data_IF_012297788640
#
_entry.id   IF_012297788640
#
_cell.length_a   1.000
_cell.length_b   1.000
_cell.length_c   1.000
_cell.angle_alpha   90.00
_cell.angle_beta   90.00
_cell.angle_gamma   90.00
#
_symmetry.space_group_name_H-M   'P 1'
#
loop_
_entity.id
_entity.type
_entity.pdbx_description
1 polymer ?
#
# COMPACT_ATOMS: atom_id res chain seq x y z
N UNK A 1 11.74 -17.69 -6.54
CA UNK A 1 12.04 -18.95 -7.31
C UNK A 1 11.80 -18.79 -8.73
N UNK A 2 10.85 -18.18 -9.31
CA UNK A 2 10.10 -18.46 -10.49
C UNK A 2 11.12 -17.41 -11.79
N UNK A 3 11.71 -16.20 -11.39
CA UNK A 3 12.71 -15.58 -12.09
C UNK A 3 13.74 -15.87 -12.00
N UNK A 4 14.63 -16.83 -10.88
CA UNK A 4 15.93 -16.96 -10.92
C UNK A 4 15.87 -18.82 -12.06
N UNK A 5 14.51 -19.46 -11.46
CA UNK A 5 14.68 -20.35 -12.74
C UNK A 5 14.53 -19.90 -14.51
N UNK A 6 14.04 -19.12 -14.36
CA UNK A 6 14.02 -18.68 -16.44
C UNK A 6 15.05 -17.83 -16.40
N UNK A 7 15.77 -17.14 -15.81
CA UNK A 7 17.23 -16.36 -15.81
C UNK A 7 18.42 -17.53 -16.13
N UNK A 8 18.09 -18.88 -15.45
CA UNK A 8 18.74 -20.13 -15.81
C UNK A 8 18.68 -20.77 -17.04
N UNK A 9 17.30 -20.91 -16.87
CA UNK A 9 16.38 -21.89 -18.22
C UNK A 9 17.39 -20.93 -19.33
N UNK A 10 17.46 -19.50 -19.66
CA UNK A 10 17.98 -19.04 -20.48
C UNK A 10 19.30 -18.90 -20.75
N UNK A 11 19.92 -18.93 -19.72
CA UNK A 11 21.69 -19.09 -19.53
C UNK A 11 22.28 -20.74 -20.14
N UNK A 12 21.07 -21.83 -19.36
CA UNK A 12 21.41 -23.19 -20.20
C UNK A 12 21.01 -23.47 -21.94
N UNK A 13 20.06 -22.61 -21.57
CA UNK A 13 19.49 -22.88 -23.51
C UNK A 13 21.59 -21.82 -24.48
N UNK A 14 21.50 -20.66 -23.80
CA UNK A 14 22.52 -19.64 -24.60
C UNK A 14 23.63 -20.81 -24.57
N UNK A 15 24.07 -21.49 -23.60
CA UNK A 15 25.47 -22.45 -23.09
C UNK A 15 25.34 -23.46 -24.76
N UNK A 16 24.32 -24.03 -24.62
CA UNK A 16 24.15 -25.08 -25.86
C UNK A 16 23.66 -24.59 -27.47
N UNK A 17 23.85 -22.85 -27.02
CA UNK A 17 23.39 -22.58 -28.92
C UNK A 17 24.63 -22.41 -29.86
N UNK A 18 24.58 -23.00 -30.82
CA UNK A 18 25.90 -22.74 -31.88
C UNK A 18 25.22 -21.25 -32.47
N UNK A 19 26.60 -20.51 -32.87
CA UNK A 19 26.19 -19.40 -33.96
C UNK A 19 25.85 -19.18 -35.31
N UNK A 20 24.94 -19.00 -35.50
CA UNK A 20 24.67 -18.82 -37.27
C UNK A 20 25.44 -18.07 -37.89
N UNK A 21 26.43 -18.40 -38.77
CA UNK A 21 27.45 -17.35 -39.77
C UNK A 21 27.30 -17.70 -40.89
N UNK A 22 27.62 -16.81 -41.93
CA UNK A 22 27.96 -17.14 -43.55
C UNK A 22 28.58 -18.12 -43.73
N UNK A 23 29.46 -18.68 -43.05
CA UNK A 23 30.61 -19.85 -42.70
C UNK A 23 29.83 -21.30 -42.74
N UNK A 24 29.06 -21.15 -42.33
CA UNK A 24 28.85 -22.56 -41.06
C UNK A 24 27.32 -23.06 -41.90
N UNK A 25 26.27 -21.93 -42.01
CA UNK A 25 24.95 -22.01 -42.70
C UNK A 25 24.06 -20.74 -43.95
N UNK A 26 25.19 -20.43 -44.75
CA UNK A 26 24.94 -19.95 -45.81
C UNK A 26 23.46 -19.47 -45.99
N UNK A 27 23.42 -19.74 -46.29
CA UNK A 27 21.54 -19.89 -47.20
C UNK A 27 20.82 -19.13 -45.86
N UNK A 28 20.90 -19.84 -44.79
CA UNK A 28 20.04 -19.28 -43.73
C UNK A 28 20.48 -18.04 -43.14
N UNK A 29 21.46 -17.69 -43.18
CA UNK A 29 22.28 -16.83 -42.59
C UNK A 29 21.64 -15.56 -43.65
N UNK A 30 21.92 -15.66 -44.85
CA UNK A 30 22.01 -14.76 -46.11
C UNK A 30 20.28 -14.62 -45.95
N UNK A 31 19.26 -15.21 -45.70
CA UNK A 31 17.91 -15.05 -45.82
C UNK A 31 17.48 -14.40 -44.16
N UNK A 32 18.05 -14.62 -43.21
CA UNK A 32 18.10 -13.92 -41.94
C UNK A 32 18.50 -12.52 -42.50
N UNK A 33 19.93 -12.06 -43.19
CA UNK A 33 20.38 -11.05 -43.04
C UNK A 33 18.82 -9.85 -44.38
N UNK A 34 18.63 -10.78 -45.29
CA UNK A 34 17.66 -10.12 -46.25
C UNK A 34 16.41 -9.52 -45.09
N UNK A 35 16.40 -10.25 -44.58
CA UNK A 35 14.88 -9.62 -43.28
C UNK A 35 15.24 -8.45 -42.34
N UNK A 36 16.98 -8.82 -42.26
CA UNK A 36 17.21 -7.89 -41.33
C UNK A 36 17.29 -6.14 -41.87
N UNK A 37 17.79 -6.46 -43.12
CA UNK A 37 17.91 -5.55 -43.81
C UNK A 37 15.79 -4.69 -44.66
N UNK A 38 15.68 -5.82 -44.85
CA UNK A 38 13.90 -5.10 -45.08
C UNK A 38 13.55 -4.20 -43.96
N UNK A 39 13.57 -4.55 -42.43
CA UNK A 39 13.54 -4.03 -41.25
C UNK A 39 13.91 -2.79 -41.15
N UNK A 40 15.22 -2.55 -41.95
CA UNK A 40 15.96 -1.32 -41.51
C UNK A 40 16.16 -1.62 -40.01
N UNK A 41 16.75 -2.45 -39.96
CA UNK A 41 17.71 -2.46 -38.40
C UNK A 41 18.55 -2.24 -38.61
N UNK A 42 19.70 -1.47 -37.73
CA UNK A 42 20.78 -0.92 -37.93
C UNK A 42 21.43 -1.48 -36.99
N UNK A 43 21.08 -2.52 -36.04
CA UNK A 43 22.34 -2.83 -34.81
C UNK A 43 22.10 -4.09 -35.27
N UNK A 44 23.25 -4.82 -35.10
CA UNK A 44 23.55 -6.51 -35.34
C UNK A 44 22.81 -7.15 -34.41
N UNK A 45 21.59 -8.08 -34.86
CA UNK A 45 21.30 -8.61 -33.71
C UNK A 45 21.85 -10.45 -34.22
N UNK A 46 22.12 -11.28 -33.42
CA UNK A 46 22.96 -12.55 -33.59
C UNK A 46 22.05 -13.05 -33.60
N UNK A 47 22.26 -14.08 -34.94
CA UNK A 47 20.99 -15.36 -35.01
C UNK A 47 21.92 -16.83 -34.59
N UNK A 48 21.38 -17.90 -33.57
CA UNK A 48 21.49 -18.67 -32.98
C UNK A 48 21.25 -20.16 -33.41
N UNK A 49 21.32 -20.87 -33.58
CA UNK A 49 20.55 -22.26 -33.29
C UNK A 49 20.63 -23.11 -31.84
N UNK A 50 19.24 -23.78 -31.93
CA UNK A 50 19.61 -24.54 -30.26
C UNK A 50 18.57 -25.66 -30.35
N UNK A 51 19.18 -27.24 -29.95
CA UNK A 51 18.72 -28.35 -29.82
C UNK A 51 17.36 -28.48 -28.99
N UNK A 52 17.81 -27.40 -27.96
CA UNK A 52 17.05 -27.55 -26.47
C UNK A 52 15.76 -26.44 -26.61
N UNK A 53 15.26 -25.99 -27.77
CA UNK A 53 14.47 -25.21 -27.74
C UNK A 53 13.21 -25.72 -28.71
N UNK A 54 12.18 -25.38 -29.51
CA UNK A 54 10.77 -26.13 -29.42
C UNK A 54 9.63 -24.89 -30.63
N UNK A 55 10.75 -23.39 -29.98
CA UNK A 55 10.26 -22.41 -30.50
C UNK A 55 11.59 -21.53 -30.58
N UNK A 56 11.63 -20.13 -31.71
CA UNK A 56 12.53 -19.02 -32.03
C UNK A 56 11.93 -18.15 -31.05
N UNK A 57 12.99 -17.58 -30.38
CA UNK A 57 12.63 -16.79 -29.42
C UNK A 57 13.72 -15.58 -29.23
N UNK A 58 13.47 -14.30 -29.38
CA UNK A 58 14.24 -13.54 -29.38
C UNK A 58 14.48 -12.56 -28.05
N UNK A 59 15.48 -12.21 -27.48
CA UNK A 59 15.86 -11.94 -25.87
C UNK A 59 17.26 -11.04 -26.14
N UNK A 60 17.20 -10.63 -25.04
CA UNK A 60 18.80 -9.63 -24.56
C UNK A 60 18.36 -8.20 -25.00
N UNK A 61 18.66 -7.35 -23.98
CA UNK A 61 18.25 -6.12 -24.54
C UNK A 61 19.77 -5.00 -24.68
N UNK A 62 20.94 -5.67 -24.07
CA UNK A 62 22.14 -5.03 -24.50
C UNK A 62 22.68 -5.50 -25.95
N UNK A 63 22.50 -6.53 -25.73
CA UNK A 63 22.88 -8.09 -26.92
C UNK A 63 22.04 -8.55 -27.38
N UNK A 64 21.20 -8.38 -28.23
CA UNK A 64 20.12 -8.76 -29.02
C UNK A 64 20.42 -10.07 -29.88
N UNK A 65 19.62 -10.92 -29.13
CA UNK A 65 19.66 -12.32 -29.97
C UNK A 65 18.39 -12.81 -30.47
N UNK A 66 18.71 -14.01 -31.16
CA UNK A 66 17.21 -14.17 -31.96
C UNK A 66 18.14 -15.94 -31.79
N UNK A 67 17.46 -16.90 -30.96
CA UNK A 67 17.63 -18.39 -31.18
C UNK A 67 16.61 -19.05 -31.76
N UNK A 68 17.18 -19.96 -32.82
CA UNK A 68 15.76 -21.11 -33.61
C UNK A 68 16.28 -22.35 -33.45
N UNK A 69 15.38 -23.43 -33.50
CA UNK A 69 15.38 -24.68 -33.36
C UNK A 69 16.24 -24.85 -34.77
N UNK A 70 17.39 -26.21 -34.14
CA UNK A 70 18.17 -26.42 -35.55
C UNK A 70 18.16 -27.20 -36.49
N UNK A 71 16.68 -27.80 -36.30
CA UNK A 71 16.08 -28.56 -37.44
C UNK A 71 14.72 -27.33 -38.05
N UNK A 72 14.60 -26.34 -37.52
CA UNK A 72 14.00 -25.62 -38.45
C UNK A 72 13.67 -25.14 -39.70
N UNK A 73 14.93 -25.39 -40.88
CA UNK A 73 15.02 -25.20 -42.09
C UNK A 73 15.00 -26.44 -42.62
N UNK A 74 14.98 -27.55 -41.75
CA UNK A 74 14.81 -28.89 -42.81
C UNK A 74 13.09 -29.21 -42.15
N UNK A 75 12.17 -28.57 -41.39
CA UNK A 75 11.16 -29.09 -41.37
C UNK A 75 9.96 -28.04 -41.63
N UNK A 76 10.54 -26.95 -42.33
CA UNK A 76 10.11 -25.79 -42.72
C UNK A 76 10.52 -25.39 -44.36
N UNK A 77 9.14 -25.10 -45.26
CA UNK A 77 9.36 -24.22 -46.45
C UNK A 77 10.54 -22.70 -46.18
N UNK A 78 11.81 -22.80 -47.07
CA UNK A 78 12.35 -21.36 -47.21
C UNK A 78 11.28 -20.17 -46.89
N UNK A 79 9.90 -20.37 -47.66
CA UNK A 79 9.12 -19.46 -47.07
C UNK A 79 8.25 -18.93 -45.67
N UNK A 80 8.49 -19.85 -45.31
CA UNK A 80 7.78 -20.15 -44.15
C UNK A 80 9.02 -19.62 -42.55
N UNK A 81 10.13 -20.36 -43.26
CA UNK A 81 11.81 -19.13 -42.44
C UNK A 81 11.73 -18.24 -42.12
N UNK A 82 11.19 -17.63 -43.58
CA UNK A 82 11.27 -16.15 -44.16
C UNK A 82 10.07 -15.35 -43.10
N UNK A 83 9.21 -16.32 -43.24
CA UNK A 83 8.18 -15.00 -42.19
C UNK A 83 8.31 -14.96 -40.51
N UNK A 84 8.88 -16.45 -40.44
CA UNK A 84 9.26 -16.34 -38.47
C UNK A 84 10.73 -15.48 -38.41
N UNK A 85 11.40 -15.67 -39.65
CA UNK A 85 12.92 -14.76 -38.65
C UNK A 85 11.83 -13.15 -39.25
N UNK A 86 11.09 -12.77 -40.10
CA UNK A 86 10.23 -11.42 -40.11
C UNK A 86 9.66 -10.73 -38.58
N UNK A 87 8.81 -12.07 -38.06
CA UNK A 87 8.62 -12.07 -36.84
C UNK A 87 9.03 -11.86 -35.70
N UNK A 88 10.43 -12.37 -35.46
CA UNK A 88 11.44 -12.93 -34.13
C UNK A 88 11.83 -11.25 -34.35
N UNK A 89 12.39 -10.87 -35.50
CA UNK A 89 12.68 -9.64 -35.81
C UNK A 89 12.03 -8.52 -35.55
N UNK A 90 10.35 -8.25 -35.55
CA UNK A 90 9.66 -7.73 -34.74
C UNK A 90 9.78 -7.61 -33.12
N UNK A 91 9.72 -8.85 -32.91
CA UNK A 91 9.98 -8.28 -31.39
C UNK A 91 11.00 -7.57 -30.72
N UNK A 92 12.23 -7.48 -31.76
CA UNK A 92 13.69 -6.52 -31.21
C UNK A 92 13.06 -5.04 -31.38
N UNK A 93 12.40 -4.89 -32.67
CA UNK A 93 12.17 -3.60 -33.34
C UNK A 93 10.92 -2.60 -32.38
N UNK A 94 10.11 -3.49 -31.81
CA UNK A 94 9.04 -3.46 -30.69
C UNK A 94 9.64 -3.02 -28.90
N UNK A 95 10.95 -3.60 -28.95
CA UNK A 95 11.64 -3.52 -27.64
C UNK A 95 11.58 -4.20 -26.71
N UNK A 96 10.43 -5.24 -27.15
CA UNK A 96 9.26 -6.38 -26.06
C UNK A 96 10.48 -7.07 -25.03
N UNK A 97 12.03 -7.11 -25.25
CA UNK A 97 12.24 -7.64 -24.32
C UNK A 97 12.72 -6.51 -23.05
N UNK A 98 12.67 -5.14 -23.49
CA UNK A 98 12.29 -3.87 -22.35
C UNK A 98 11.26 -4.29 -21.65
N UNK A 99 10.11 -4.41 -22.47
CA UNK A 99 8.80 -4.60 -21.86
C UNK A 99 8.76 -5.72 -20.81
N UNK A 100 9.48 -6.90 -21.13
CA UNK A 100 9.47 -8.35 -20.74
C UNK A 100 10.42 -8.01 -19.54
N UNK A 101 11.09 -7.41 -19.19
CA UNK A 101 12.15 -7.41 -17.52
C UNK A 101 11.00 -6.13 -16.83
N UNK A 102 10.59 -4.99 -17.71
CA UNK A 102 9.97 -4.49 -16.56
C UNK A 102 8.31 -4.85 -16.40
N UNK A 103 7.82 -5.89 -16.86
CA UNK A 103 6.94 -6.85 -16.69
C UNK A 103 7.08 -8.39 -15.38
N UNK A 104 8.15 -8.48 -15.46
CA UNK A 104 8.74 -9.24 -14.38
C UNK A 104 9.22 -8.67 -12.87
N UNK A 105 9.42 -7.22 -13.27
CA UNK A 105 10.00 -6.87 -11.71
C UNK A 105 8.20 -6.32 -11.19
N UNK A 106 7.74 -5.96 -11.79
CA UNK A 106 6.61 -5.30 -11.59
C UNK A 106 5.56 -6.80 -11.34
N UNK A 107 6.03 -8.23 -11.81
CA UNK A 107 5.26 -9.32 -11.09
C UNK A 107 5.81 -9.85 -9.46
N UNK A 108 7.20 -9.26 -9.41
CA UNK A 108 8.09 -9.65 -8.46
C UNK A 108 7.62 -8.52 -7.40
N UNK A 109 7.24 -7.22 -7.38
CA UNK A 109 6.99 -6.46 -6.67
C UNK A 109 5.35 -6.58 -6.08
N UNK A 110 4.72 -6.95 -6.99
CA UNK A 110 3.21 -7.40 -7.22
C UNK A 110 2.68 -8.69 -7.06
N UNK A 111 3.66 -9.95 -6.52
CA UNK A 111 3.09 -11.14 -6.74
C UNK A 111 2.05 -11.94 -6.36
N UNK A 112 1.42 -10.79 -5.20
CA UNK A 112 0.03 -11.02 -4.74
C UNK A 112 -1.20 -10.79 -5.45
N UNK A 113 -1.29 -9.75 -6.55
CA UNK A 113 -2.23 -9.55 -7.32
C UNK A 113 -2.53 -10.28 -8.68
N UNK A 114 -3.39 -10.62 -8.49
CA UNK A 114 -4.08 -11.60 -9.63
C UNK A 114 -4.96 -10.37 -10.92
N UNK A 115 -4.90 -9.24 -10.59
CA UNK A 115 -4.95 -8.29 -11.44
C UNK A 115 -3.44 -7.94 -12.21
N UNK A 116 -2.60 -7.67 -11.96
CA UNK A 116 -1.19 -7.71 -12.55
C UNK A 116 -0.92 -8.99 -13.48
N UNK A 117 -1.02 -9.92 -13.06
CA UNK A 117 -1.06 -11.42 -13.98
C UNK A 117 -1.58 -10.90 -14.89
N UNK A 118 -2.95 -10.83 -14.83
CA UNK A 118 -3.97 -10.82 -15.77
C UNK A 118 -4.04 -9.89 -16.72
N UNK A 119 -3.24 -8.50 -16.75
CA UNK A 119 -3.18 -7.72 -17.32
C UNK A 119 -1.48 -8.24 -17.88
N UNK A 120 -0.79 -8.87 -17.37
CA UNK A 120 0.76 -8.99 -18.35
C UNK A 120 0.09 -10.18 -19.02
N UNK A 121 -0.72 -11.23 -18.98
CA UNK A 121 -1.32 -12.02 -19.93
C UNK A 121 -1.59 -11.78 -20.85
N UNK A 122 -2.72 -10.17 -20.94
CA UNK A 122 -3.35 -9.64 -21.89
C UNK A 122 -2.06 -9.16 -23.01
N UNK A 123 -1.43 -8.50 -22.29
CA UNK A 123 -0.21 -7.89 -23.30
C UNK A 123 0.64 -8.27 -23.72
N UNK A 124 0.91 -9.36 -23.38
CA UNK A 124 1.73 -11.17 -24.01
C UNK A 124 0.96 -11.21 -24.98
N UNK A 125 -0.74 -11.34 -25.26
CA UNK A 125 -1.18 -11.23 -26.34
C UNK A 125 -1.39 -10.32 -27.22
N UNK A 126 -1.78 -8.97 -26.86
CA UNK A 126 -1.68 -7.96 -27.70
C UNK A 126 -0.15 -8.17 -27.99
N UNK A 127 0.96 -8.13 -27.86
CA UNK A 127 2.60 -8.16 -28.66
C UNK A 127 2.38 -9.18 -29.70
N UNK A 128 1.96 -10.45 -29.29
CA UNK A 128 1.99 -11.37 -30.27
C UNK A 128 1.51 -10.84 -32.09
N UNK A 129 0.07 -10.36 -31.84
CA UNK A 129 -1.00 -9.59 -32.82
C UNK A 129 -0.86 -8.41 -33.10
N UNK A 130 0.71 -7.61 -32.44
CA UNK A 130 1.16 -6.41 -33.08
C UNK A 130 2.69 -6.68 -33.57
N UNK A 131 3.18 -7.79 -33.59
CA UNK A 131 4.04 -8.66 -34.34
C UNK A 131 3.19 -8.96 -35.67
N UNK A 132 2.59 -9.87 -35.42
CA UNK A 132 1.83 -10.62 -36.65
C UNK A 132 1.40 -8.99 -37.80
N UNK A 133 0.68 -8.28 -37.37
CA UNK A 133 0.36 -7.29 -38.46
C UNK A 133 1.37 -5.94 -38.83
N UNK A 134 2.64 -6.30 -37.97
CA UNK A 134 3.39 -6.00 -38.40
C UNK A 134 4.45 -6.77 -39.53
N UNK A 135 4.48 -7.71 -38.83
CA UNK A 135 4.46 -8.59 -40.49
C UNK A 135 3.85 -8.61 -41.59
N UNK A 136 2.45 -8.70 -41.53
CA UNK A 136 1.46 -8.53 -42.35
C UNK A 136 1.74 -6.92 -43.64
N UNK A 137 1.87 -6.18 -42.45
CA UNK A 137 2.21 -4.71 -43.22
C UNK A 137 3.04 -4.51 -44.46
N UNK A 138 4.31 -5.78 -44.09
CA UNK A 138 5.93 -5.62 -45.06
C UNK A 138 5.60 -6.54 -46.05
N UNK A 139 4.80 -7.84 -45.67
CA UNK A 139 4.57 -8.57 -46.77
C UNK A 139 3.47 -8.47 -47.63
N UNK A 140 2.74 -7.90 -47.24
CA UNK A 140 1.42 -7.47 -47.83
C UNK A 140 0.42 -8.16 -47.58
N UNK A 141 -0.88 -7.55 -47.39
CA UNK A 141 -2.48 -8.14 -47.94
C UNK A 141 -2.93 -9.77 -48.21
N UNK A 142 -2.17 -9.09 -49.58
CA UNK A 142 -2.17 -10.79 -50.10
C UNK A 142 -1.24 -11.94 -49.92
N UNK A 143 -0.66 -11.47 -49.30
CA UNK A 143 0.28 -13.03 -48.48
C UNK A 143 -0.21 -13.36 -46.73
N UNK A 144 -1.03 -12.56 -46.15
CA UNK A 144 -1.58 -12.91 -45.10
C UNK A 144 -1.89 -14.11 -44.99
N UNK A 145 -2.77 -14.76 -45.59
CA UNK A 145 -3.27 -16.48 -45.84
C UNK A 145 -2.05 -17.08 -45.46
N UNK A 146 -1.09 -16.84 -46.40
CA UNK A 146 -0.16 -18.08 -46.31
C UNK A 146 0.90 -17.66 -44.84
N UNK A 147 1.00 -16.36 -44.44
CA UNK A 147 1.26 -16.22 -42.91
C UNK A 147 1.18 -16.83 -42.13
N UNK A 148 -0.74 -16.90 -42.21
CA UNK A 148 -1.49 -17.51 -41.09
C UNK A 148 -0.89 -19.48 -41.07
N UNK A 149 -1.22 -19.58 -42.12
CA UNK A 149 -0.84 -21.09 -42.47
C UNK A 149 0.50 -21.22 -41.75
N UNK A 150 2.01 -20.54 -41.98
CA UNK A 150 3.13 -20.54 -41.75
C UNK A 150 2.78 -20.90 -40.21
N UNK A 151 2.12 -19.94 -39.38
CA UNK A 151 2.15 -20.20 -37.70
C UNK A 151 1.17 -21.95 -37.85
N UNK A 152 0.46 -22.00 -38.90
CA UNK A 152 -0.20 -23.65 -38.42
C UNK A 152 0.83 -24.51 -38.34
N UNK A 153 1.17 -24.81 -39.72
CA UNK A 153 2.57 -25.73 -39.91
C UNK A 153 3.19 -25.79 -38.62
N UNK A 154 3.98 -24.27 -38.32
CA UNK A 154 5.05 -24.81 -37.21
C UNK A 154 4.69 -24.98 -36.07
N UNK A 155 3.34 -24.45 -35.72
CA UNK A 155 2.44 -25.33 -34.40
C UNK A 155 2.39 -26.51 -34.60
N UNK A 156 1.97 -26.89 -35.83
CA UNK A 156 1.38 -29.02 -36.21
C UNK A 156 3.50 -29.34 -35.92
N UNK A 157 3.91 -28.78 -36.51
CA UNK A 157 5.64 -29.64 -36.30
C UNK A 157 6.38 -29.69 -35.28
N UNK A 158 6.14 -28.43 -34.50
CA UNK A 158 7.06 -28.66 -33.29
C UNK A 158 6.58 -29.09 -32.01
N UNK A 159 4.88 -29.28 -32.07
CA UNK A 159 4.31 -29.90 -31.18
C UNK A 159 4.88 -31.63 -30.70
N UNK A 160 5.51 -31.97 -31.96
CA UNK A 160 5.41 -33.55 -31.70
C UNK A 160 7.54 -33.66 -30.98
N UNK A 161 7.59 -32.15 -31.12
CA UNK A 161 8.73 -32.67 -30.41
C UNK A 161 8.99 -31.77 -28.54
N UNK A 162 7.80 -31.48 -28.36
CA UNK A 162 7.79 -30.67 -27.25
C UNK A 162 7.09 -31.80 -25.87
N UNK A 163 8.01 -33.15 -26.00
CA UNK A 163 8.35 -34.30 -24.69
C UNK A 163 8.63 -33.62 -23.50
N UNK A 164 9.37 -32.57 -23.78
CA UNK A 164 10.33 -32.12 -22.86
C UNK A 164 9.95 -30.71 -22.36
N UNK A 165 8.71 -30.37 -22.12
CA UNK A 165 8.76 -29.11 -21.63
C UNK A 165 7.23 -28.90 -21.04
N UNK A 166 7.17 -29.18 -19.17
CA UNK A 166 5.58 -29.29 -18.39
C UNK A 166 5.09 -28.43 -18.90
N UNK A 167 5.64 -27.25 -19.01
CA UNK A 167 5.14 -25.90 -19.13
C UNK A 167 4.12 -25.29 -20.34
N UNK A 168 4.11 -26.54 -21.53
CA UNK A 168 3.16 -26.71 -22.57
C UNK A 168 1.78 -27.30 -22.61
N UNK A 169 1.47 -27.55 -21.39
CA UNK A 169 0.15 -28.51 -21.42
C UNK A 169 -1.19 -27.86 -20.65
N UNK A 170 -0.92 -26.41 -20.35
CA UNK A 170 -1.94 -25.73 -20.02
C UNK A 170 -2.82 -25.13 -21.46
N UNK A 171 -3.90 -25.44 -22.02
CA UNK A 171 -4.81 -25.22 -23.08
C UNK A 171 -4.65 -24.22 -23.39
N UNK A 172 -3.76 -22.79 -22.38
CA UNK A 172 -3.86 -21.21 -23.36
C UNK A 172 -2.78 -21.45 -24.89
N UNK A 173 -1.81 -22.10 -25.32
CA UNK A 173 -1.41 -21.87 -26.10
C UNK A 173 -1.93 -22.11 -27.67
N UNK A 174 -2.90 -22.91 -27.48
CA UNK A 174 -4.19 -23.41 -29.04
C UNK A 174 -4.68 -22.20 -28.48
N UNK A 175 -5.41 -21.55 -27.89
CA UNK A 175 -6.09 -20.33 -27.90
C UNK A 175 -5.51 -19.24 -28.39
N UNK A 176 -4.46 -19.13 -28.00
CA UNK A 176 -3.15 -17.90 -28.98
C UNK A 176 -3.34 -17.98 -30.23
N UNK A 177 -2.85 -18.80 -30.38
CA UNK A 177 -2.33 -19.01 -32.21
C UNK A 177 -4.03 -19.14 -33.23
N UNK A 178 -5.10 -19.75 -32.02
CA UNK A 178 -6.81 -19.37 -33.10
C UNK A 178 -6.95 -17.93 -33.22
N UNK A 179 -6.72 -16.98 -31.83
CA UNK A 179 -6.79 -16.08 -31.98
C UNK A 179 -5.78 -15.29 -33.10
N UNK A 180 -4.75 -15.33 -33.00
CA UNK A 180 -3.55 -14.85 -33.97
C UNK A 180 -4.05 -15.18 -35.23
N UNK A 181 -4.42 -16.29 -35.52
CA UNK A 181 -5.10 -16.65 -36.89
C UNK A 181 -6.40 -15.86 -37.37
N UNK A 182 -7.38 -15.82 -36.63
CA UNK A 182 -8.16 -15.09 -36.44
C UNK A 182 -8.57 -13.17 -36.73
N UNK A 183 -7.25 -12.75 -36.10
CA UNK A 183 -6.83 -11.47 -36.13
C UNK A 183 -5.83 -11.24 -37.59
N UNK A 184 -5.34 -11.94 -37.76
CA UNK A 184 -4.46 -11.94 -39.11
C UNK A 184 -5.40 -12.05 -40.61
N UNK A 185 -6.57 -13.00 -40.20
CA UNK A 185 -7.49 -13.33 -41.27
C UNK A 185 -8.39 -12.16 -41.53
N UNK A 186 -8.67 -11.50 -40.27
CA UNK A 186 -9.28 -10.10 -40.31
C UNK A 186 -8.77 -8.82 -40.23
N UNK A 187 -7.56 -9.12 -40.62
CA UNK A 187 -6.60 -7.84 -41.01
C UNK A 187 -6.75 -6.61 -41.58
N UNK A 188 -7.02 -5.79 -40.92
CA UNK A 188 -7.59 -4.05 -41.57
C UNK A 188 -6.13 -3.07 -41.19
N UNK A 189 -5.50 -2.68 -41.62
CA UNK A 189 -4.71 -1.36 -42.22
C UNK A 189 -5.36 -0.60 -40.74
N UNK A 190 -4.35 -0.33 -39.55
CA UNK A 190 -4.80 0.18 -38.59
C UNK A 190 -4.49 2.05 -39.40
N UNK A 191 -6.05 2.59 -39.27
CA UNK A 191 -5.94 4.16 -40.08
C UNK A 191 -4.88 5.04 -38.88
N UNK A 192 -4.52 6.38 -39.29
CA UNK A 192 -3.61 7.36 -38.66
C UNK A 192 -4.79 7.76 -37.59
N UNK A 193 -5.60 7.91 -37.99
CA UNK A 193 -7.16 8.83 -36.85
C UNK A 193 -6.79 7.49 -35.84
N UNK A 194 -6.79 6.17 -35.69
CA UNK A 194 -7.14 4.86 -34.91
C UNK A 194 -5.97 5.24 -34.07
N UNK A 195 -4.79 5.25 -34.54
CA UNK A 195 -3.93 5.36 -33.51
C UNK A 195 -3.26 6.83 -33.01
N UNK A 196 -4.07 7.73 -33.35
CA UNK A 196 -4.35 9.37 -32.69
C UNK A 196 -5.42 9.45 -31.83
N UNK A 197 -6.36 8.60 -31.91
CA UNK A 197 -7.14 8.50 -30.18
C UNK A 197 -6.82 7.05 -29.65
N UNK A 198 -6.20 6.44 -29.66
CA UNK A 198 -5.20 5.89 -28.63
C UNK A 198 -4.28 6.19 -28.33
N UNK A 199 -3.74 7.25 -28.44
CA UNK A 199 -2.48 7.92 -28.07
C UNK A 199 -3.50 8.97 -26.74
N UNK A 200 -4.46 9.29 -27.21
CA UNK A 200 -5.39 10.61 -26.81
C UNK A 200 -5.93 10.08 -25.57
N UNK A 201 -6.05 8.67 -25.69
CA UNK A 201 -7.05 7.76 -24.57
C UNK A 201 -5.89 7.69 -23.22
N UNK A 202 -4.58 7.17 -24.42
CA UNK A 202 -3.63 6.60 -23.36
C UNK A 202 -3.11 7.99 -22.25
N UNK A 203 -3.34 9.19 -22.57
CA UNK A 203 -3.04 10.53 -22.30
C UNK A 203 -3.91 10.70 -21.42
N UNK A 204 -4.87 10.51 -21.76
CA UNK A 204 -6.57 10.91 -20.75
C UNK A 204 -6.37 10.19 -19.52
N UNK A 205 -5.98 8.67 -19.36
CA UNK A 205 -5.86 8.20 -18.40
C UNK A 205 -4.68 7.86 -17.82
N UNK A 206 -3.69 8.17 -18.32
CA UNK A 206 -2.59 8.74 -17.48
C UNK A 206 -2.44 9.89 -16.80
N UNK A 207 -3.35 11.17 -17.39
CA UNK A 207 -3.72 12.60 -16.60
C UNK A 207 -5.07 12.40 -15.54
N UNK A 208 -5.86 11.15 -15.92
CA UNK A 208 -7.00 10.70 -14.99
C UNK A 208 -6.15 10.21 -13.77
N UNK A 209 -5.30 9.19 -13.65
CA UNK A 209 -4.29 8.66 -12.46
C UNK A 209 -3.70 9.61 -12.08
N UNK A 210 -3.36 10.60 -12.63
CA UNK A 210 -2.27 11.86 -12.40
C UNK A 210 -3.19 12.80 -10.99
N UNK A 211 -4.19 13.19 -12.35
CA UNK A 211 -5.00 13.68 -10.81
C UNK A 211 -5.75 13.01 -9.94
N UNK A 212 -5.88 11.68 -9.48
CA UNK A 212 -6.51 11.10 -8.57
C UNK A 212 -5.93 10.58 -7.49
N UNK A 213 -3.91 10.43 -7.78
CA UNK A 213 -3.41 10.52 -7.16
C UNK A 213 -3.34 10.95 -5.88
N UNK A 214 -3.05 12.66 -6.28
CA UNK A 214 -3.37 13.35 -4.77
C UNK A 214 -4.48 13.27 -4.38
N UNK A 215 -5.67 13.05 -4.78
CA UNK A 215 -6.91 12.72 -3.55
C UNK A 215 -6.50 11.35 -2.94
N UNK A 216 -6.37 10.31 -3.30
CA UNK A 216 -5.66 9.21 -2.75
C UNK A 216 -4.91 9.26 -1.42
N UNK A 217 -3.48 10.26 -1.93
CA UNK A 217 -2.84 10.41 -1.50
C UNK A 217 -3.05 11.66 0.52
N UNK A 218 -3.96 12.67 0.15
CA UNK A 218 -4.72 13.13 0.96
C UNK A 218 -5.71 12.61 1.74
N UNK A 219 -6.19 11.38 1.31
CA UNK A 219 -6.82 10.69 2.51
C UNK A 219 -5.83 9.54 3.16
N UNK A 220 -4.27 9.33 2.63
CA UNK A 220 -3.58 8.65 3.05
C UNK A 220 -2.54 9.36 4.10
N UNK A 221 -2.37 10.68 3.54
CA UNK A 221 -1.97 11.67 4.80
C UNK A 221 -2.28 12.86 4.48
N UNK A 222 -3.44 12.87 5.60
CA UNK A 222 -3.77 13.82 6.73
C UNK A 222 -2.95 13.68 7.77
N UNK A 223 -1.19 13.91 7.92
CA UNK A 223 -0.40 13.70 8.91
C UNK A 223 -1.16 15.13 9.48
N UNK A 224 -1.48 14.94 10.84
CA UNK A 224 -1.27 16.22 11.43
C UNK A 224 -0.78 16.67 11.50
N UNK A 225 1.09 16.13 11.64
CA UNK A 225 2.33 16.91 11.42
C UNK A 225 2.26 18.06 10.61
N UNK A 226 0.82 18.52 9.80
CA UNK A 226 1.29 19.21 9.40
C UNK A 226 0.79 21.15 9.27
N UNK A 227 -0.11 21.07 10.50
CA UNK A 227 -0.60 21.50 11.27
C UNK A 227 0.24 22.55 12.47
N UNK A 228 1.49 22.03 12.33
CA UNK A 228 2.95 22.46 13.31
C UNK A 228 3.89 23.36 12.40
N UNK A 229 3.36 24.41 12.25
CA UNK A 229 4.35 25.25 11.36
C UNK A 229 5.02 25.94 12.79
N UNK A 230 6.27 25.61 11.98
CA UNK A 230 8.06 26.31 12.74
C UNK A 230 7.81 27.58 13.53
N UNK A 231 6.59 28.33 13.09
CA UNK A 231 6.53 29.28 13.87
C UNK A 231 5.63 29.34 15.20
N UNK A 232 5.05 28.42 15.62
CA UNK A 232 3.94 28.20 16.49
C UNK A 232 4.57 27.26 17.67
N UNK A 233 5.75 26.80 17.36
CA UNK A 233 6.81 25.81 18.24
C UNK A 233 7.79 26.30 19.26
N UNK A 234 7.62 26.38 20.81
CA UNK A 234 8.85 26.95 21.22
C UNK A 234 9.25 25.44 21.84
N UNK A 235 10.43 24.56 21.64
CA UNK A 235 11.18 24.00 22.52
C UNK A 235 11.28 24.13 23.42
N UNK A 236 11.47 22.98 24.83
CA UNK A 236 11.62 23.51 26.06
C UNK A 236 12.38 22.28 26.59
N UNK A 237 13.49 22.69 28.28
CA UNK A 237 13.81 21.20 28.27
C UNK A 237 13.77 21.15 30.03
N UNK A 238 13.05 19.86 29.91
CA UNK A 238 12.46 19.43 30.79
C UNK A 238 13.08 18.07 31.14
N UNK A 239 14.41 18.16 30.52
CA UNK A 239 14.84 16.98 30.91
C UNK A 239 15.35 16.24 32.41
N UNK A 240 15.13 17.08 33.28
CA UNK A 240 15.17 16.85 34.85
C UNK A 240 14.18 16.52 35.32
N UNK A 241 12.69 16.25 34.51
CA UNK A 241 11.37 15.32 34.90
C UNK A 241 11.64 14.26 34.55
N UNK A 242 11.70 13.96 33.28
CA UNK A 242 12.30 12.87 32.25
C UNK A 242 13.22 11.83 32.94
N UNK A 243 14.79 12.29 33.81
CA UNK A 243 16.06 11.42 34.26
C UNK A 243 15.54 10.12 34.52
N UNK A 244 14.60 9.51 34.66
CA UNK A 244 14.27 7.77 35.10
C UNK A 244 13.32 7.36 33.97
N UNK A 245 13.45 7.63 32.97
CA UNK A 245 12.21 7.35 32.04
C UNK A 245 12.15 7.88 30.90
N UNK A 246 12.06 7.24 29.38
CA UNK A 246 11.86 7.60 28.10
C UNK A 246 10.54 8.75 27.95
N UNK A 247 10.71 9.34 27.50
CA UNK A 247 9.18 10.88 27.23
C UNK A 247 9.21 11.68 26.59
N UNK A 248 8.26 12.10 26.15
CA UNK A 248 7.65 13.27 25.83
C UNK A 248 6.40 14.20 26.54
N UNK A 249 6.67 15.65 26.48
CA UNK A 249 5.40 16.55 26.88
C UNK A 249 5.43 17.55 25.72
N UNK A 250 3.50 17.65 25.48
CA UNK A 250 3.39 18.58 24.61
C UNK A 250 2.82 19.64 25.71
N UNK A 251 2.33 20.45 24.96
CA UNK A 251 1.33 21.41 25.70
C UNK A 251 0.80 22.67 24.86
N UNK A 252 -0.03 22.41 24.53
CA UNK A 252 -1.26 24.05 23.40
C UNK A 252 -1.76 24.57 24.60
N UNK A 253 -1.38 26.00 24.42
CA UNK A 253 -2.14 27.36 24.59
C UNK A 253 -3.29 27.77 23.57
N UNK A 254 -4.39 27.31 23.83
CA UNK A 254 -5.43 27.26 22.92
C UNK A 254 -5.78 28.88 22.69
N UNK A 255 -5.56 29.57 23.41
CA UNK A 255 -5.82 31.31 23.26
C UNK A 255 -4.61 32.14 22.00
N UNK A 256 -3.13 31.63 22.28
CA UNK A 256 -1.91 32.30 21.80
C UNK A 256 -1.88 31.22 20.36
N UNK A 257 -2.46 30.13 20.55
CA UNK A 257 -2.12 29.25 18.91
C UNK A 257 -0.60 28.78 19.07
N UNK A 258 -0.03 28.16 20.39
CA UNK A 258 1.29 27.96 20.55
C UNK A 258 1.47 26.85 21.46
N UNK A 259 2.39 26.28 20.72
CA UNK A 259 3.13 24.60 21.39
C UNK A 259 3.87 24.83 22.44
N UNK A 260 3.98 24.16 23.34
CA UNK A 260 5.64 24.07 23.91
C UNK A 260 5.89 22.59 24.12
N UNK A 261 6.94 22.62 23.47
CA UNK A 261 7.35 20.76 23.54
C UNK A 261 8.06 20.34 23.45
N UNK A 262 8.43 19.48 24.53
CA UNK A 262 9.91 18.47 24.92
C UNK A 262 10.15 17.36 23.88
N UNK A 263 10.97 16.53 24.00
CA UNK A 263 11.62 15.79 22.57
C UNK A 263 10.66 15.57 22.02
N UNK A 264 10.81 16.21 20.71
CA UNK A 264 9.88 16.47 19.03
C UNK A 264 10.13 15.18 18.74
N UNK A 265 10.78 14.04 18.63
CA UNK A 265 11.21 12.85 17.87
C UNK A 265 10.17 11.86 18.64
N UNK A 266 9.87 11.92 19.98
CA UNK A 266 8.91 10.96 20.60
C UNK A 266 8.03 11.96 20.89
N UNK A 267 7.57 13.05 20.68
CA UNK A 267 5.78 14.00 20.27
C UNK A 267 5.18 13.73 19.71
N UNK A 268 5.67 13.02 18.49
CA UNK A 268 5.48 13.39 17.34
C UNK A 268 5.65 11.61 16.36
N UNK A 269 6.05 10.82 17.17
CA UNK A 269 6.16 9.51 16.91
C UNK A 269 4.70 8.37 17.88
N UNK A 270 3.82 8.08 16.56
CA UNK A 270 2.29 7.28 17.20
C UNK A 270 2.69 5.82 18.04
N UNK A 271 2.04 5.80 19.04
CA UNK A 271 2.56 4.74 19.76
C UNK A 271 0.57 4.54 20.24
N UNK A 272 0.52 2.96 20.96
CA UNK A 272 -0.80 2.24 21.32
C UNK A 272 -1.46 3.80 21.94
N UNK A 273 -2.74 4.48 22.15
CA UNK A 273 -3.67 5.22 23.06
C UNK A 273 -3.63 4.72 23.89
N UNK A 274 -3.93 3.23 24.07
CA UNK A 274 -4.19 2.65 25.47
C UNK A 274 -5.41 3.03 26.37
N UNK A 275 -5.63 3.26 27.45
CA UNK A 275 -6.92 3.63 27.91
C UNK A 275 -7.25 5.09 27.68
N UNK A 276 -6.49 6.29 26.91
CA UNK A 276 -6.90 7.31 26.35
C UNK A 276 -8.14 7.52 25.24
N UNK A 277 -7.77 6.35 24.67
CA UNK A 277 -9.02 6.30 23.63
C UNK A 277 -10.60 6.18 24.25
N UNK A 278 -10.53 5.67 25.27
CA UNK A 278 -12.42 5.59 25.98
C UNK A 278 -12.61 6.95 25.95
N UNK A 279 -12.08 8.03 25.86
CA UNK A 279 -12.78 9.54 25.72
C UNK A 279 -13.75 9.37 24.61
N UNK A 280 -12.86 9.09 23.07
CA UNK A 280 -13.63 9.11 21.93
C UNK A 280 -14.66 8.22 21.71
N UNK A 281 -14.42 6.95 22.50
CA UNK A 281 -14.95 5.83 22.90
C UNK A 281 -16.56 6.41 23.00
N UNK A 282 -16.54 6.72 24.20
CA UNK A 282 -17.48 7.13 24.80
C UNK A 282 -18.25 8.70 24.36
N UNK A 283 -17.76 9.05 24.16
CA UNK A 283 -18.33 10.35 22.60
C UNK A 283 -19.18 10.00 21.71
N UNK A 284 -18.68 8.80 21.12
CA UNK A 284 -19.11 8.19 19.88
C UNK A 284 -20.52 7.30 20.52
N UNK A 285 -20.49 6.53 21.84
CA UNK A 285 -21.42 5.49 22.09
C UNK A 285 -22.58 7.14 22.55
N UNK A 286 -22.44 8.20 22.86
CA UNK A 286 -23.28 9.26 22.92
C UNK A 286 -23.71 10.01 21.69
N UNK A 287 -22.98 9.85 20.73
CA UNK A 287 -23.33 10.43 19.44
C UNK A 287 -24.52 9.61 18.79
N UNK A 288 -24.27 8.21 19.13
CA UNK A 288 -24.95 6.85 18.33
C UNK A 288 -26.32 6.66 19.55
N UNK A 289 -26.35 7.43 20.54
CA UNK A 289 -27.50 7.52 21.71
C UNK A 289 -27.29 5.71 22.00
N UNK A 290 -25.87 4.90 22.11
CA UNK A 290 -26.14 4.09 22.87
C UNK A 290 -25.75 3.89 24.23
N UNK A 291 -25.31 5.05 24.66
CA UNK A 291 -25.56 5.90 25.97
C UNK A 291 -26.06 7.15 25.79
N UNK A 292 -26.76 7.86 27.01
CA UNK A 292 -26.85 9.28 27.30
C UNK A 292 -26.60 10.25 28.08
N UNK A 293 -26.46 11.27 27.95
CA UNK A 293 -25.67 12.37 29.21
C UNK A 293 -26.68 11.86 30.91
N UNK A 294 -27.95 11.52 30.59
CA UNK A 294 -28.84 11.42 31.63
C UNK A 294 -28.60 9.85 32.29
N UNK A 295 -28.29 8.69 31.58
CA UNK A 295 -28.62 7.27 31.27
C UNK A 295 -27.50 6.41 30.83
N UNK A 296 -25.76 6.98 31.86
CA UNK A 296 -24.69 6.08 30.80
C UNK A 296 -24.49 5.10 31.69
N UNK A 297 -25.73 4.40 32.50
CA UNK A 297 -25.12 2.99 33.11
C UNK A 297 -25.18 1.93 31.90
N UNK A 298 -24.10 0.93 32.75
CA UNK A 298 -24.09 -0.29 31.80
C UNK A 298 -23.78 -1.31 33.66
N UNK A 299 -24.75 -2.48 33.10
CA UNK A 299 -24.72 -3.40 34.32
C UNK A 299 -23.47 -4.19 34.41
N UNK A 300 -22.65 -4.41 35.48
CA UNK A 300 -21.64 -5.80 35.37
C UNK A 300 -22.63 -7.22 35.62
N UNK A 301 -21.56 -7.69 34.52
CA UNK A 301 -22.02 -9.09 34.58
C UNK A 301 -21.58 -10.43 35.04
N UNK A 302 -21.23 -9.63 36.38
CA UNK A 302 -20.65 -10.64 37.59
C UNK A 302 -19.37 -10.99 37.01
N UNK A 303 -18.38 -11.14 36.06
CA UNK A 303 -17.09 -11.22 35.59
C UNK A 303 -16.42 -10.87 36.55
N UNK A 304 -15.42 -11.27 37.35
CA UNK A 304 -14.27 -11.12 38.82
C UNK A 304 -13.19 -10.16 37.83
N UNK A 305 -12.73 -9.36 37.93
CA UNK A 305 -11.66 -8.24 36.98
C UNK A 305 -11.12 -7.99 38.78
N UNK A 306 -9.75 -8.21 37.93
CA UNK A 306 -8.26 -8.02 39.09
C UNK A 306 -8.77 -6.65 40.06
N UNK A 307 -9.25 -5.44 39.34
CA UNK A 307 -9.37 -4.18 40.16
C UNK A 307 -10.97 -4.44 40.58
N UNK A 308 -11.20 -4.25 42.02
CA UNK A 308 -12.65 -4.50 42.50
C UNK A 308 -13.25 -3.31 42.21
N UNK A 309 -12.50 -1.86 41.46
CA UNK A 309 -13.76 -0.75 41.09
C UNK A 309 -14.77 -1.24 39.52
N UNK A 310 -13.94 -2.26 39.07
CA UNK A 310 -14.43 -2.87 37.75
C UNK A 310 -15.78 -3.98 38.28
N UNK A 311 -15.64 -4.28 38.98
CA UNK A 311 -16.82 -5.31 39.68
C UNK A 311 -17.86 -4.71 40.33
N UNK A 312 -18.58 -3.92 39.09
CA UNK A 312 -19.87 -3.22 39.85
C UNK A 312 -20.41 -2.77 38.70
N UNK A 313 -21.82 -2.13 38.75
CA UNK A 313 -22.10 -1.63 37.38
C UNK A 313 -21.14 -0.19 37.46
N UNK A 314 -21.27 0.80 36.37
CA UNK A 314 -20.92 1.84 35.86
C UNK A 314 -21.67 2.45 34.62
N UNK A 315 -21.03 3.99 35.33
CA UNK A 315 -21.44 5.17 34.54
C UNK A 315 -20.42 5.38 33.54
N UNK A 316 -20.62 6.40 32.53
CA UNK A 316 -19.72 6.92 31.60
C UNK A 316 -18.51 7.64 32.73
N UNK A 317 -18.83 8.21 34.00
CA UNK A 317 -18.13 9.14 34.34
C UNK A 317 -17.05 7.69 35.45
N UNK A 318 -18.11 7.31 36.02
CA UNK A 318 -17.05 6.28 36.72
C UNK A 318 -16.05 5.34 35.96
N UNK A 319 -16.22 4.80 34.58
CA UNK A 319 -15.89 3.97 33.57
C UNK A 319 -15.05 4.58 33.72
N UNK A 320 -14.36 6.03 33.04
CA UNK A 320 -13.54 6.67 32.52
C UNK A 320 -12.63 7.25 33.88
N UNK A 321 -12.86 7.33 34.90
CA UNK A 321 -12.54 7.48 36.22
C UNK A 321 -11.18 6.64 36.63
N UNK A 322 -12.01 5.08 36.50
CA UNK A 322 -11.43 4.18 36.74
C UNK A 322 -10.89 3.30 35.40
N UNK A 323 -11.01 3.93 34.21
CA UNK A 323 -10.67 3.09 33.16
C UNK A 323 -10.86 1.63 32.92
N UNK A 324 -12.24 1.39 33.37
CA UNK A 324 -13.05 0.44 32.89
C UNK A 324 -12.91 -0.25 31.29
N UNK A 325 -12.12 -1.07 31.30
CA UNK A 325 -12.58 -1.82 29.65
C UNK A 325 -13.61 -2.64 29.58
N UNK A 326 -14.49 -3.62 30.09
CA UNK A 326 -15.37 -4.23 29.76
C UNK A 326 -16.58 -2.71 29.42
N UNK A 327 -16.77 -1.65 29.96
CA UNK A 327 -17.60 -0.91 29.76
C UNK A 327 -17.37 -0.33 28.36
N UNK A 328 -16.32 -0.28 27.85
CA UNK A 328 -16.06 0.45 26.20
C UNK A 328 -16.06 -0.08 25.72
N UNK A 329 -15.80 -1.72 26.37
CA UNK A 329 -15.78 -2.59 25.09
C UNK A 329 -17.17 -3.10 24.86
N UNK A 330 -18.52 -2.95 25.37
CA UNK A 330 -19.66 -2.99 25.28
C UNK A 330 -20.00 -1.79 24.97
N UNK A 331 -19.69 -0.63 24.59
CA UNK A 331 -20.10 0.58 23.59
C UNK A 331 -19.61 0.14 22.69
N UNK A 332 -17.89 0.22 22.39
CA UNK A 332 -17.85 -0.04 20.88
C UNK A 332 -18.50 -1.33 20.10
N UNK A 333 -18.73 -2.54 20.69
CA UNK A 333 -19.27 -3.35 20.08
C UNK A 333 -21.32 -2.70 19.84
N UNK A 334 -21.77 -2.58 20.46
CA UNK A 334 -22.86 -1.58 20.83
C UNK A 334 -22.67 -0.82 19.11
N UNK A 335 -21.86 0.21 19.02
CA UNK A 335 -22.03 0.89 17.83
C UNK A 335 -21.32 0.35 16.64
N UNK A 336 -20.41 -0.70 16.68
CA UNK A 336 -20.44 -1.54 15.62
C UNK A 336 -18.59 -1.15 14.58
N UNK A 337 -18.18 -1.91 14.44
CA UNK A 337 -16.88 -1.86 13.31
C UNK A 337 -16.96 -0.61 12.44
N UNK A 338 -18.08 -0.49 11.56
CA UNK A 338 -18.10 0.50 10.30
C UNK A 338 -18.15 1.83 10.90
N UNK A 339 -19.45 1.86 12.03
CA UNK A 339 -19.82 2.92 12.49
C UNK A 339 -18.75 3.63 13.58
N UNK A 340 -17.72 2.95 14.04
CA UNK A 340 -16.32 3.18 14.93
C UNK A 340 -15.35 4.29 14.04
N UNK A 341 -15.29 2.94 13.15
CA UNK A 341 -13.92 3.19 11.35
C UNK A 341 -14.56 4.21 11.13
N UNK A 342 -15.60 4.86 11.09
CA UNK A 342 -15.89 6.38 10.39
C UNK A 342 -16.02 7.61 11.17
N UNK A 343 -16.09 7.54 12.70
CA UNK A 343 -15.97 8.30 13.81
C UNK A 343 -14.83 8.27 14.00
N UNK A 344 -13.64 7.81 14.18
CA UNK A 344 -12.00 7.43 14.14
C UNK A 344 -11.45 8.24 12.48
N UNK A 345 -12.33 8.14 11.48
CA UNK A 345 -11.67 8.75 10.28
C UNK A 345 -12.55 10.30 10.33
N UNK A 346 -13.23 10.61 10.73
CA UNK A 346 -14.51 11.92 10.98
C UNK A 346 -12.81 12.92 11.55
N UNK A 347 -12.75 12.21 13.26
CA UNK A 347 -11.74 12.98 13.97
C UNK A 347 -10.41 13.34 13.56
N UNK A 348 -10.04 11.85 12.42
CA UNK A 348 -8.70 11.43 12.06
C UNK A 348 -8.21 11.63 13.45
N UNK A 349 -8.50 10.53 13.57
CA UNK A 349 -7.24 9.94 14.87
C UNK A 349 -6.20 9.12 14.77
N UNK A 350 -5.00 9.65 14.93
CA UNK A 350 -3.71 8.56 14.28
C UNK A 350 -3.81 8.25 12.93
N UNK A 351 -3.45 7.43 13.22
CA UNK A 351 -3.77 6.21 11.84
C UNK A 351 -4.93 5.80 11.68
N UNK A 352 -6.20 5.76 12.47
CA UNK A 352 -7.36 5.32 11.89
C UNK A 352 -7.66 3.64 11.82
N UNK A 353 -6.49 2.65 12.66
CA UNK A 353 -6.66 1.57 11.92
C UNK A 353 -6.94 0.60 13.19
N UNK A 354 -8.03 0.03 12.56
CA UNK A 354 -8.93 -0.83 13.75
C UNK A 354 -8.91 -2.35 13.12
N UNK A 355 -8.17 -2.96 12.57
CA UNK A 355 -7.91 -3.62 11.72
C UNK A 355 -7.66 -5.17 13.00
N UNK A 356 -7.30 -4.68 13.96
CA UNK A 356 -6.97 -6.04 15.44
C UNK A 356 -8.35 -6.42 16.02
N UNK A 357 -9.15 -5.75 15.30
CA UNK A 357 -11.05 -6.02 15.76
C UNK A 357 -11.47 -4.96 16.88
N UNK A 358 -12.39 -4.91 17.74
CA UNK A 358 -13.04 -4.21 18.08
C UNK A 358 -12.68 -4.28 19.67
N UNK A 359 -12.48 -5.58 20.30
CA UNK A 359 -12.34 -5.86 21.40
C UNK A 359 -10.78 -5.05 21.89
N UNK A 360 -9.54 -5.45 21.00
CA UNK A 360 -8.30 -5.38 21.49
C UNK A 360 -7.44 -3.57 20.19
N UNK A 361 -7.81 -2.98 19.20
CA UNK A 361 -7.62 -2.33 18.67
C UNK A 361 -6.82 -1.32 18.85
N UNK A 362 -7.10 -0.77 20.30
CA UNK A 362 -6.35 0.48 20.93
C UNK A 362 -5.32 -0.36 22.40
N UNK A 363 -5.10 -1.51 22.11
CA UNK A 363 -4.28 -1.94 23.33
C UNK A 363 -3.10 -2.67 22.95
N UNK A 364 -2.03 -2.15 23.07
CA UNK A 364 -0.87 -2.23 22.37
C UNK A 364 -0.93 -3.01 21.04
N UNK A 365 -1.77 -2.23 20.14
CA UNK A 365 -2.37 -2.98 18.90
C UNK A 365 -2.19 -2.08 17.81
N UNK A 366 -3.65 -1.99 17.01
CA UNK A 366 -3.47 -1.59 15.34
C UNK A 366 -3.43 0.02 15.75
N UNK A 367 -4.57 0.15 16.27
CA UNK A 367 -4.91 1.92 16.70
C UNK A 367 -3.11 2.49 16.84
N UNK A 368 -2.68 3.88 16.53
CA UNK A 368 -1.57 4.82 16.90
C UNK A 368 -1.97 5.55 16.67
N UNK A 369 -1.41 6.55 18.09
CA UNK A 369 -1.41 8.13 17.96
C UNK A 369 -0.06 8.48 18.77
N UNK A 370 -0.12 9.90 18.17
CA UNK A 370 1.19 10.96 18.88
C UNK A 370 0.69 11.83 19.75
N UNK A 371 1.56 12.18 20.74
CA UNK A 371 1.07 13.01 21.91
C UNK A 371 0.59 14.42 21.26
N UNK A 372 1.55 15.05 20.25
CA UNK A 372 0.96 16.20 19.54
C UNK A 372 -0.82 15.81 18.87
N UNK A 373 -0.91 14.58 17.97
CA UNK A 373 -1.78 14.69 17.59
C UNK A 373 -3.36 14.48 18.77
N UNK A 374 -2.61 13.86 19.87
CA UNK A 374 -3.70 13.71 21.08
C UNK A 374 -3.93 15.48 21.86
N UNK A 375 -3.16 15.93 21.70
CA UNK A 375 -3.17 17.49 21.88
C UNK A 375 -4.19 18.37 21.08
N UNK A 376 -3.63 17.92 19.64
CA UNK A 376 -5.08 18.38 18.50
C UNK A 376 -6.16 18.07 18.89
N UNK A 377 -6.27 16.62 19.24
CA UNK A 377 -7.51 16.51 19.23
C UNK A 377 -8.40 16.90 20.60
N UNK A 378 -7.66 17.07 21.72
CA UNK A 378 -8.62 17.48 22.93
C UNK A 378 -8.66 18.87 22.33
N UNK A 379 -7.74 19.56 21.67
CA UNK A 379 -8.61 20.55 21.06
C UNK A 379 -9.72 21.53 20.28
N UNK A 380 -9.54 20.26 19.33
CA UNK A 380 -10.42 19.90 18.48
C UNK A 380 -11.84 20.12 19.42
N UNK A 381 -11.86 18.96 20.32
CA UNK A 381 -12.86 18.48 21.07
C UNK A 381 -13.84 19.47 21.94
N UNK A 382 -12.72 20.36 22.46
CA UNK A 382 -13.06 21.48 23.26
C UNK A 382 -13.77 22.52 22.39
N UNK A 383 -13.56 22.68 20.87
CA UNK A 383 -14.07 23.76 20.12
C UNK A 383 -15.16 22.92 19.31
N UNK A 384 -15.37 21.74 19.62
CA UNK A 384 -15.91 21.41 19.24
C UNK A 384 -16.44 21.45 17.72
N UNK A 385 -15.36 21.03 16.95
CA UNK A 385 -14.94 21.15 15.48
C UNK A 385 -15.56 20.16 14.84
N UNK A 386 -15.90 18.75 15.01
CA UNK A 386 -16.77 17.95 14.44
C UNK A 386 -17.61 18.47 14.44
N UNK A 387 -18.71 18.90 15.00
CA UNK A 387 -20.12 19.65 15.22
C UNK A 387 -21.05 18.28 15.43
N UNK A 388 -20.86 17.88 16.45
CA UNK A 388 -20.90 17.04 17.93
C UNK A 388 -22.07 17.36 18.98
N UNK A 389 -23.01 16.83 19.21
CA UNK A 389 -24.19 17.23 20.27
C UNK A 389 -23.63 18.04 21.55
N UNK A 390 -23.47 19.63 21.68
CA UNK A 390 -23.02 20.30 23.03
C UNK A 390 -23.05 19.90 23.98
N UNK A 391 -24.42 18.77 24.66
CA UNK A 391 -24.39 17.79 25.25
C UNK A 391 -23.47 16.71 25.75
N UNK A 392 -22.87 16.35 24.55
CA UNK A 392 -22.20 15.08 24.25
C UNK A 392 -20.53 15.19 24.82
N UNK A 393 -20.68 16.81 24.04
CA UNK A 393 -19.25 16.91 24.51
C UNK A 393 -19.07 17.33 25.98
N UNK A 394 -19.95 18.24 26.35
CA UNK A 394 -20.40 18.62 28.45
C UNK A 394 -19.85 17.36 28.87
N UNK A 395 -20.76 16.11 28.62
CA UNK A 395 -20.92 14.94 29.30
C UNK A 395 -19.11 14.18 29.15
N UNK A 396 -18.89 14.69 27.93
CA UNK A 396 -17.16 13.83 28.11
C UNK A 396 -16.29 14.89 29.19
N UNK A 397 -16.41 16.79 29.20
CA UNK A 397 -15.92 17.06 30.04
C UNK A 397 -15.85 16.99 31.25
N UNK A 398 -17.19 17.02 31.28
CA UNK A 398 -17.76 16.80 33.30
C UNK A 398 -16.98 15.02 33.20
N UNK A 399 -16.93 14.08 32.50
CA UNK A 399 -16.45 12.86 32.93
C UNK A 399 -14.76 12.76 33.09
N UNK A 400 -14.11 13.88 32.32
CA UNK A 400 -13.06 14.09 32.65
C UNK A 400 -11.74 14.94 33.58
N UNK A 401 -13.16 15.28 34.48
CA UNK A 401 -13.29 16.65 35.64
C UNK A 401 -12.03 15.22 37.00
N UNK A 402 -11.10 15.86 37.44
CA UNK A 402 -10.45 15.62 37.84
C UNK A 402 -10.47 16.45 39.45
N UNK A 403 -9.86 17.51 39.19
CA UNK A 403 -10.19 18.35 40.56
C UNK A 403 -9.62 19.79 40.28
N UNK A 404 -10.20 20.75 41.44
CA UNK A 404 -9.76 22.20 41.43
C UNK A 404 -8.20 22.50 42.01
N UNK A 405 -7.42 22.61 41.82
CA UNK A 405 -6.00 22.80 41.69
C UNK A 405 -5.77 24.40 42.10
N UNK A 406 -4.22 24.80 42.78
CA UNK A 406 -4.44 25.76 42.91
C UNK A 406 -3.92 26.80 41.63
N UNK A 407 -3.36 25.76 40.11
CA UNK A 407 -3.04 26.23 38.82
C UNK A 407 -4.38 26.58 38.33
N UNK A 408 -5.49 26.07 38.14
CA UNK A 408 -7.01 25.69 37.77
C UNK A 408 -7.46 24.50 38.23
N UNK A 409 -8.05 24.25 37.44
CA UNK A 409 -9.10 22.68 36.85
C UNK A 409 -8.34 22.28 35.88
N UNK A 410 -8.13 21.00 36.68
CA UNK A 410 -7.55 19.98 36.17
C UNK A 410 -8.34 18.68 35.75
N UNK A 411 -8.41 18.33 34.27
CA UNK A 411 -9.19 17.20 33.31
C UNK A 411 -8.05 16.89 32.71
N UNK A 412 -8.63 15.31 32.54
CA UNK A 412 -7.19 14.24 32.24
C UNK A 412 -7.67 12.82 32.14
N UNK A 413 -6.99 12.05 31.59
CA UNK A 413 -7.33 10.46 30.98
C UNK A 413 -5.23 9.54 31.27
N UNK A 414 -5.88 8.81 32.11
CA UNK A 414 -4.60 8.09 32.16
C UNK A 414 -4.53 6.69 31.09
N UNK A 415 -3.50 6.04 30.54
CA UNK A 415 -3.51 5.11 29.64
C UNK A 415 -1.92 4.42 30.31
N UNK A 416 -2.21 2.96 30.15
CA UNK A 416 -1.15 2.14 30.59
C UNK A 416 -1.13 0.59 29.58
N UNK A 417 -0.18 1.07 28.58
CA UNK A 417 -0.02 -0.25 28.02
C UNK A 417 1.07 -1.42 28.35
N UNK A 418 0.72 -2.45 28.32
CA UNK A 418 1.41 -3.48 28.81
C UNK A 418 1.86 -4.59 27.70
N UNK A 419 2.86 -5.30 27.73
CA UNK A 419 2.98 -6.48 27.03
C UNK A 419 3.63 -7.66 27.96
N UNK A 420 3.26 -8.74 27.60
CA UNK A 420 4.42 -9.85 28.00
C UNK A 420 4.10 -9.18 29.74
N UNK A 421 3.17 -8.79 30.56
CA UNK A 421 3.80 -8.28 31.85
C UNK A 421 4.80 -7.22 32.33
N UNK A 422 5.23 -6.78 31.12
CA UNK A 422 5.59 -5.39 31.05
C UNK A 422 5.24 -4.46 30.38
N UNK A 423 5.60 -3.26 31.32
CA UNK A 423 4.67 -1.49 30.78
C UNK A 423 5.57 -1.17 29.88
N UNK A 424 5.18 -1.03 28.87
CA UNK A 424 5.84 -0.39 27.54
C UNK A 424 5.53 1.03 26.90
N UNK A 425 4.16 1.66 27.48
CA UNK A 425 3.62 2.92 27.36
C UNK A 425 2.56 3.54 28.49
N UNK A 426 2.94 4.35 28.64
CA UNK A 426 2.55 5.55 30.25
C UNK A 426 1.93 6.53 29.51
N UNK A 427 0.86 6.85 29.46
CA UNK A 427 0.05 8.42 28.48
C UNK A 427 -0.74 9.13 30.07
N UNK A 428 -0.57 10.27 30.01
CA UNK A 428 -1.64 11.00 30.68
C UNK A 428 -2.04 12.52 30.12
N UNK A 429 -2.84 12.41 29.33
CA UNK A 429 -3.74 13.20 28.14
C UNK A 429 -4.48 14.36 28.99
N UNK A 430 -5.18 15.38 28.83
CA UNK A 430 -6.24 16.20 29.13
C UNK A 430 -5.67 17.54 28.84
N UNK A 431 -6.83 18.71 29.51
CA UNK A 431 -6.40 19.95 29.47
C UNK A 431 -6.45 20.53 31.16
N UNK A 432 -6.11 21.96 31.06
CA UNK A 432 -6.40 22.43 32.85
C UNK A 432 -6.63 23.87 31.98
N UNK A 433 -7.83 24.19 32.52
CA UNK A 433 -8.32 25.52 32.80
C UNK A 433 -8.08 26.53 33.62
N UNK A 434 -6.83 27.55 33.47
CA UNK A 434 -6.00 28.17 34.21
C UNK A 434 -6.62 30.15 33.60
N UNK A 435 -6.69 30.58 35.05
CA UNK A 435 -7.43 31.97 34.17
C UNK A 435 -8.76 31.78 33.48
N UNK A 436 -8.59 32.84 32.25
CA UNK A 436 -9.67 33.03 31.06
C UNK A 436 -8.97 31.76 30.10
N UNK A 437 -7.74 30.82 30.33
CA UNK A 437 -7.27 30.37 29.19
C UNK A 437 -7.19 28.47 29.42
N UNK A 438 -7.17 28.09 28.34
CA UNK A 438 -7.21 26.65 28.13
C UNK A 438 -6.21 26.50 28.03
N UNK A 439 -5.20 25.31 28.58
CA UNK A 439 -4.45 24.74 27.81
C UNK A 439 -4.80 23.18 27.81
N UNK A 440 -4.19 22.44 26.73
CA UNK A 440 -4.40 21.21 26.22
C UNK A 440 -3.05 20.41 26.26
N UNK A 441 -2.68 19.50 26.76
CA UNK A 441 -1.47 18.52 27.01
C UNK A 441 -1.57 16.98 27.11
N UNK A 442 -0.53 16.60 26.50
CA UNK A 442 -0.30 15.23 26.49
C UNK A 442 1.06 15.09 27.16
N UNK A 443 1.63 14.10 27.73
CA UNK A 443 2.76 13.39 28.80
C UNK A 443 2.62 11.50 28.00
N UNK A 444 3.71 11.71 27.31
CA UNK A 444 3.62 10.12 26.77
C UNK A 444 5.00 9.21 27.28
N UNK A 445 5.04 8.29 28.33
CA UNK A 445 6.56 7.54 29.23
C UNK A 445 6.61 6.42 27.60
N UNK A 446 8.06 5.93 27.52
CA UNK A 446 8.07 4.89 26.77
C UNK A 446 9.03 3.86 27.08
N UNK A 447 8.96 2.60 26.96
CA UNK A 447 9.90 1.57 27.10
C UNK A 447 11.13 1.73 28.07
N UNK A 448 10.16 1.50 29.26
CA UNK A 448 10.61 1.70 30.78
C UNK A 448 9.94 0.81 31.91
N UNK A 449 10.29 0.13 32.58
CA UNK A 449 9.31 -0.29 33.62
C UNK A 449 8.38 0.77 34.28
N UNK A 450 8.54 1.83 34.36
CA UNK A 450 7.72 2.71 34.91
C UNK A 450 7.06 3.59 34.31
N UNK A 451 6.57 3.18 32.86
CA UNK A 451 6.15 3.62 31.57
C UNK A 451 4.61 3.31 32.13
N UNK A 452 3.43 3.88 33.08
CA UNK A 452 2.55 3.84 33.69
C UNK A 452 1.94 5.20 33.04
N UNK A 453 0.53 5.05 33.39
CA UNK A 453 -0.04 6.40 33.45
C UNK A 453 0.10 7.20 34.73
N UNK A 454 -0.06 7.05 35.60
CA UNK A 454 0.17 6.97 37.27
C UNK A 454 1.24 8.04 37.23
N UNK A 455 2.70 7.82 36.53
CA UNK A 455 3.82 8.47 36.20
C UNK A 455 4.16 9.44 35.30
N UNK A 456 3.49 9.30 34.13
CA UNK A 456 2.89 10.16 33.42
C UNK A 456 2.25 11.60 34.17
N UNK A 457 1.17 11.21 34.99
CA UNK A 457 0.45 12.06 35.39
C UNK A 457 0.77 12.25 36.68
N UNK A 458 1.95 12.30 37.17
CA UNK A 458 2.65 12.88 38.24
C UNK A 458 3.28 13.81 37.73
N UNK A 459 4.37 13.00 36.76
CA UNK A 459 5.54 14.43 35.77
C UNK A 459 4.63 15.16 35.67
N UNK A 460 3.61 15.10 34.90
CA UNK A 460 2.55 16.13 34.08
C UNK A 460 2.17 17.28 35.54
N UNK A 461 1.66 17.13 36.42
CA UNK A 461 1.54 17.70 37.38
C UNK A 461 2.52 18.75 37.94
N UNK A 462 3.80 18.19 38.32
CA UNK A 462 5.01 18.42 38.63
C UNK A 462 5.24 19.89 37.47
N UNK A 463 5.63 19.39 36.26
CA UNK A 463 5.27 20.55 35.05
C UNK A 463 4.57 21.79 34.89
N UNK A 464 3.00 20.78 35.03
CA UNK A 464 2.05 22.54 34.81
C UNK A 464 2.32 23.35 36.28
N UNK A 465 2.54 22.93 37.47
CA UNK A 465 2.47 23.66 38.68
C UNK A 465 3.81 24.51 38.35
N UNK A 466 5.09 24.11 37.80
CA UNK A 466 6.26 24.81 37.09
C UNK A 466 5.72 25.77 36.25
N UNK A 467 4.94 25.36 35.39
CA UNK A 467 4.41 26.11 34.07
C UNK A 467 3.67 27.74 34.44
N UNK A 468 2.68 27.35 35.39
CA UNK A 468 2.00 28.07 36.06
C UNK A 468 1.78 28.37 37.49
N UNK A 469 3.18 28.35 38.34
CA UNK A 469 3.59 29.01 39.54
C UNK A 469 4.08 30.17 39.70
#
# INVERSE_FOLDING_TARGET
VYFIYNIVKIHLIQKKAFLITSENEPELYQQYISCHEKLKIRRHVALYASCNISSPVSYGLLYPKVIIPQDMDILLSEQDVYYIFLHELQHYKHKDAALNYISCILQIIYWFNPFIWYGFHILQKDREIACDNSVINIIGKNNCIDYGYTLIRYAEKMQHNAFLSPLSRLGGEKKVIIDRIKEIANYQKISKKHKRNSIVILVFACVLVYCISPLLTVYASRDSSNNLTSQNIDDIDLSSYFSKTSGSFVIYDMTNDRYKIYNKDLSTKRVSPDSTYKIYSGLFALEEGVINYNSSNQHWDGTNYYFDSWNKDQTLTTALRNSVNWYFQNLDTQIGYQTLYSYYNKISYGNCDLSAGIEDYWSESSLKISPVEQVILLSELLENKWEFEEKNIQAIKDALFISDTSIGKLYGKTGTGSLNGQNTNGWFIGFIEHGENTYCFATNLQNSENATGSAASEITIEILNSLFS
#
